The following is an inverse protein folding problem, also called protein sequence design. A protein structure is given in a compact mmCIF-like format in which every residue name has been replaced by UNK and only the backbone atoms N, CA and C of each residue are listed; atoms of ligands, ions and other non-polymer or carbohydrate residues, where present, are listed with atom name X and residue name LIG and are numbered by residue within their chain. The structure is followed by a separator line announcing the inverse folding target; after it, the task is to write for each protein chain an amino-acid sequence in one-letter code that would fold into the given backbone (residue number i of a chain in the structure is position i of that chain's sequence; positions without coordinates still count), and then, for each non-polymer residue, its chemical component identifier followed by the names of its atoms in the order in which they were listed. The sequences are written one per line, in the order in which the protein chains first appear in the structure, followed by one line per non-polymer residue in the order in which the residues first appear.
data_IF_795506488765
#
_entry.id   IF_795506488765
#
_cell.length_a   1.000
_cell.length_b   1.000
_cell.length_c   1.000
_cell.angle_alpha   90.00
_cell.angle_beta   90.00
_cell.angle_gamma   90.00
#
_symmetry.space_group_name_H-M   'P 1'
#
loop_
_entity.id
_entity.type
_entity.pdbx_description
1 polymer ?
#
# COMPACT_ATOMS: atom_id res chain seq x y z
N UNK A 1 31.58 12.91 -13.76
CA UNK A 1 31.34 14.32 -12.79
C UNK A 1 31.90 13.59 -11.66
N UNK A 2 32.84 14.57 -11.16
CA UNK A 2 33.34 13.75 -9.95
C UNK A 2 32.83 14.81 -8.73
N UNK A 3 31.59 13.82 -8.45
CA UNK A 3 31.23 15.14 -7.06
C UNK A 3 31.25 14.70 -5.97
N UNK A 4 32.27 15.34 -4.96
CA UNK A 4 32.46 14.57 -3.76
C UNK A 4 31.54 15.30 -3.06
N UNK A 5 30.60 14.53 -2.53
CA UNK A 5 29.52 14.82 -2.19
C UNK A 5 29.91 13.81 -0.39
N UNK A 6 29.97 14.06 0.60
CA UNK A 6 30.17 13.58 1.64
C UNK A 6 29.14 13.03 2.86
N UNK A 7 28.64 12.24 2.92
CA UNK A 7 27.54 11.97 4.17
C UNK A 7 27.48 13.00 5.45
N UNK A 8 28.81 13.19 6.04
CA UNK A 8 28.65 14.45 6.77
C UNK A 8 28.09 15.77 6.32
N UNK A 9 28.34 16.01 4.96
CA UNK A 9 27.92 17.63 3.92
C UNK A 9 26.36 16.90 4.51
N UNK A 10 25.99 15.84 4.02
CA UNK A 10 24.06 15.51 3.79
C UNK A 10 23.27 15.45 5.07
N UNK A 11 24.00 15.46 6.33
CA UNK A 11 23.92 15.58 7.66
C UNK A 11 24.14 16.69 8.20
N UNK A 12 24.70 17.85 7.65
CA UNK A 12 24.69 18.84 8.06
C UNK A 12 23.32 19.84 7.21
N UNK A 13 23.29 19.27 6.31
CA UNK A 13 22.21 19.72 5.38
C UNK A 13 20.66 19.28 5.64
N UNK A 14 20.48 18.16 6.38
CA UNK A 14 19.18 17.96 6.74
C UNK A 14 19.27 18.73 7.96
N UNK A 15 20.01 18.41 9.25
CA UNK A 15 19.91 19.23 10.41
C UNK A 15 19.45 20.54 10.25
N UNK A 16 20.29 21.22 8.97
CA UNK A 16 19.65 22.79 8.78
C UNK A 16 18.40 23.22 8.62
N UNK A 17 18.08 22.01 7.98
CA UNK A 17 16.51 21.98 7.02
C UNK A 17 15.76 21.71 7.91
N UNK A 18 15.63 21.07 8.83
CA UNK A 18 14.69 20.54 10.32
C UNK A 18 14.98 21.84 11.13
N UNK A 19 15.94 22.49 11.38
CA UNK A 19 16.11 23.66 12.20
C UNK A 19 15.47 24.82 12.19
N UNK A 20 15.93 24.98 10.48
CA UNK A 20 15.94 26.77 10.49
C UNK A 20 16.96 27.35 10.61
N UNK A 21 18.06 26.85 11.09
CA UNK A 21 18.91 27.35 11.90
C UNK A 21 20.64 26.70 12.03
N UNK A 22 21.50 28.00 11.48
CA UNK A 22 23.09 26.97 11.36
C UNK A 22 23.42 26.60 12.56
N UNK A 23 23.60 27.69 13.81
CA UNK A 23 23.79 27.82 14.31
C UNK A 23 23.36 26.61 15.50
N UNK A 24 22.26 26.19 15.26
CA UNK A 24 21.46 25.06 16.26
C UNK A 24 21.47 24.00 15.88
N UNK A 25 22.05 23.84 14.27
CA UNK A 25 22.18 22.62 13.96
C UNK A 25 23.67 22.05 14.24
N UNK A 26 24.51 23.10 14.27
CA UNK A 26 26.09 23.08 14.65
C UNK A 26 25.99 22.44 15.63
N UNK A 27 25.07 22.50 17.22
CA UNK A 27 25.68 22.42 18.00
C UNK A 27 24.70 20.92 18.51
N UNK A 28 23.55 20.97 17.26
CA UNK A 28 23.49 19.24 17.42
C UNK A 28 24.13 18.13 16.97
N UNK A 29 25.16 18.78 15.72
CA UNK A 29 26.07 17.68 14.91
C UNK A 29 27.58 17.92 15.39
N UNK A 30 27.37 18.62 17.05
CA UNK A 30 28.67 19.15 17.77
C UNK A 30 29.77 19.62 17.22
N UNK A 31 29.52 20.15 16.36
CA UNK A 31 30.66 21.44 15.13
C UNK A 31 30.79 22.47 15.57
N UNK A 32 31.45 23.43 14.74
CA UNK A 32 31.40 25.04 14.95
C UNK A 32 30.65 25.38 13.83
N UNK A 33 29.82 26.53 13.89
CA UNK A 33 28.71 27.44 13.34
C UNK A 33 29.88 27.61 11.92
N UNK A 34 30.76 27.80 11.82
CA UNK A 34 32.07 28.28 10.32
C UNK A 34 32.60 26.86 9.86
N UNK A 35 32.14 25.31 10.34
CA UNK A 35 32.91 24.52 10.08
C UNK A 35 31.41 23.95 8.88
N UNK A 36 30.64 24.00 9.51
CA UNK A 36 29.18 24.08 9.11
C UNK A 36 28.60 24.55 7.83
N UNK A 37 29.21 25.87 8.22
CA UNK A 37 28.61 26.98 7.17
C UNK A 37 29.79 26.67 5.82
N UNK A 38 30.96 26.25 5.73
CA UNK A 38 32.02 26.07 4.99
C UNK A 38 31.53 24.48 4.45
N UNK A 39 30.90 23.39 4.80
CA UNK A 39 30.67 22.41 4.67
C UNK A 39 29.24 21.99 3.80
N UNK A 40 28.31 23.24 3.78
CA UNK A 40 27.18 23.81 3.51
C UNK A 40 27.40 24.17 2.04
N UNK A 41 28.14 25.33 2.16
CA UNK A 41 28.60 25.92 0.82
C UNK A 41 29.71 25.13 -0.16
N UNK A 42 30.10 24.21 0.14
CA UNK A 42 31.09 23.06 -0.33
C UNK A 42 30.19 22.10 -1.06
N UNK A 43 28.77 21.56 -0.32
CA UNK A 43 27.95 20.76 -0.74
C UNK A 43 27.59 21.55 -1.91
N UNK A 44 26.77 23.14 -1.74
CA UNK A 44 26.01 23.62 -2.83
C UNK A 44 26.97 23.87 -4.27
N UNK A 45 28.32 24.39 -3.95
CA UNK A 45 29.52 24.08 -5.03
C UNK A 45 29.05 22.60 -5.75
N UNK A 46 29.24 21.62 -5.08
CA UNK A 46 29.50 20.12 -5.94
C UNK A 46 28.00 19.64 -6.11
N UNK A 47 26.81 20.32 -5.70
CA UNK A 47 25.43 19.96 -6.62
C UNK A 47 25.61 20.86 -7.92
N UNK A 48 26.11 22.32 -8.00
CA UNK A 48 25.83 23.19 -8.63
C UNK A 48 24.44 23.81 -8.60
N UNK A 49 24.27 24.03 -7.53
CA UNK A 49 22.55 25.07 -7.55
C UNK A 49 22.64 25.49 -6.21
N UNK A 50 21.87 26.36 -5.75
CA UNK A 50 21.89 27.09 -4.35
C UNK A 50 20.46 26.26 -3.70
N UNK A 51 20.91 25.46 -2.52
CA UNK A 51 20.24 24.86 -1.59
C UNK A 51 19.47 25.66 -0.90
N UNK A 52 20.11 26.45 -0.09
CA UNK A 52 20.12 26.76 1.13
C UNK A 52 19.80 28.70 0.47
N UNK A 53 18.52 29.62 1.49
CA UNK A 53 18.56 30.80 1.32
C UNK A 53 18.87 31.25 2.55
N UNK A 54 19.56 32.29 2.90
CA UNK A 54 19.97 32.58 4.47
C UNK A 54 18.88 33.92 4.35
N UNK A 55 18.40 33.88 5.58
CA UNK A 55 17.30 35.49 5.94
C UNK A 55 18.04 35.81 7.41
N UNK A 56 17.42 36.87 7.50
CA UNK A 56 17.61 38.02 9.08
C UNK A 56 17.09 36.42 10.14
N UNK A 57 15.98 35.74 9.87
CA UNK A 57 15.52 35.02 10.86
C UNK A 57 15.62 33.42 10.93
N UNK A 58 16.77 33.48 10.10
CA UNK A 58 17.59 31.79 9.89
C UNK A 58 17.71 31.78 8.04
N UNK A 59 17.39 29.89 7.92
CA UNK A 59 17.59 29.44 6.71
C UNK A 59 16.33 29.09 6.38
N UNK A 60 16.09 29.10 5.14
CA UNK A 60 15.05 28.25 4.48
C UNK A 60 15.87 27.73 3.13
N UNK A 61 14.86 26.50 2.54
CA UNK A 61 15.30 25.70 1.46
C UNK A 61 14.66 26.32 0.16
N UNK A 62 15.35 26.25 -1.16
CA UNK A 62 15.15 26.97 -2.12
C UNK A 62 13.87 25.75 -2.71
N UNK A 63 13.23 25.52 -3.72
CA UNK A 63 12.67 24.80 -4.49
C UNK A 63 13.69 23.72 -4.91
N UNK A 64 15.12 23.70 -5.10
CA UNK A 64 16.11 22.88 -5.53
C UNK A 64 16.59 22.37 -4.23
N UNK A 65 16.72 22.92 -2.84
CA UNK A 65 16.84 22.32 -1.98
C UNK A 65 15.54 21.72 -1.01
N UNK A 66 14.35 21.56 -1.74
CA UNK A 66 13.35 20.92 -1.49
C UNK A 66 13.51 19.45 -1.87
N UNK A 67 13.86 19.41 -3.07
CA UNK A 67 13.81 18.47 -4.33
C UNK A 67 15.00 17.36 -3.72
N UNK A 68 15.98 18.04 -3.21
CA UNK A 68 17.47 17.39 -2.56
C UNK A 68 17.40 16.78 -1.66
N UNK A 69 16.75 17.33 -0.32
CA UNK A 69 16.14 16.92 0.46
C UNK A 69 15.87 15.91 0.73
N UNK A 70 14.30 15.48 0.16
CA UNK A 70 13.49 14.08 -0.31
C UNK A 70 14.66 13.02 -0.79
N UNK A 71 15.48 13.57 -1.56
CA UNK A 71 16.51 12.59 -1.85
C UNK A 71 17.52 11.97 -1.07
N UNK A 72 18.47 12.84 -0.49
CA UNK A 72 19.33 12.91 0.50
C UNK A 72 18.29 12.09 2.05
N UNK A 73 17.28 12.27 2.18
CA UNK A 73 17.05 11.24 3.19
C UNK A 73 16.47 9.96 3.05
N UNK A 74 16.37 9.96 1.48
CA UNK A 74 15.97 8.66 0.84
C UNK A 74 17.59 7.96 0.85
N UNK A 75 18.70 8.44 0.27
CA UNK A 75 20.26 8.04 0.48
C UNK A 75 20.75 7.67 2.31
N UNK A 76 20.44 8.21 3.23
CA UNK A 76 20.73 8.06 4.34
C UNK A 76 20.13 6.70 5.36
N UNK A 77 18.62 6.80 4.99
CA UNK A 77 17.58 5.50 5.31
C UNK A 77 18.46 4.52 4.42
N UNK A 78 18.73 4.68 3.28
CA UNK A 78 19.56 3.09 2.51
C UNK A 78 20.96 2.93 3.32
N UNK A 79 21.66 3.70 4.07
CA UNK A 79 23.00 3.72 4.36
C UNK A 79 22.97 2.85 5.25
N UNK A 80 21.60 3.18 6.33
CA UNK A 80 21.28 2.65 7.77
C UNK A 80 20.87 1.30 7.58
N UNK A 81 19.81 1.68 6.77
CA UNK A 81 19.26 -0.47 6.28
C UNK A 81 20.62 -1.17 6.08
N UNK A 82 21.80 -0.66 5.57
CA UNK A 82 22.81 -1.46 4.44
C UNK A 82 23.91 -1.92 6.17
N UNK A 83 23.83 -1.16 6.81
CA UNK A 83 24.43 -0.98 7.98
C UNK A 83 23.90 -2.43 8.60
N UNK A 84 22.78 -2.02 9.37
CA UNK A 84 22.04 -2.75 9.83
C UNK A 84 21.82 -4.59 9.40
N UNK A 85 21.64 -4.68 7.64
CA UNK A 85 21.59 -5.72 7.23
C UNK A 85 22.80 -6.60 7.17
N UNK A 86 24.24 -5.47 7.02
CA UNK A 86 25.29 -6.33 7.46
C UNK A 86 25.82 -6.58 9.21
N UNK A 87 24.98 -6.58 9.99
CA UNK A 87 25.17 -6.56 11.06
C UNK A 87 23.79 -7.73 11.56
N UNK A 88 22.88 -8.11 10.36
CA UNK A 88 22.17 -9.42 10.76
C UNK A 88 22.41 -10.88 11.06
N UNK A 89 21.99 -11.47 11.65
CA UNK A 89 22.58 -12.83 11.93
C UNK A 89 21.98 -13.57 10.46
N UNK A 90 22.36 -14.26 9.34
CA UNK A 90 21.19 -15.04 8.70
C UNK A 90 20.10 -15.55 9.33
N UNK A 91 20.60 -16.39 10.30
CA UNK A 91 19.96 -17.42 11.31
C UNK A 91 18.71 -16.86 12.31
N UNK A 92 18.36 -15.05 12.78
CA UNK A 92 17.88 -14.83 12.99
C UNK A 92 16.54 -13.94 12.39
N UNK A 93 15.84 -14.01 11.95
CA UNK A 93 14.72 -12.61 10.93
C UNK A 93 14.36 -11.68 12.05
N UNK A 94 15.01 -10.42 12.67
CA UNK A 94 14.53 -9.78 13.16
C UNK A 94 14.98 -8.26 13.06
N UNK A 95 14.11 -7.31 13.69
CA UNK A 95 14.05 -6.03 12.76
C UNK A 95 12.56 -5.64 13.08
N UNK A 96 12.76 -4.25 12.26
CA UNK A 96 11.47 -3.86 11.87
C UNK A 96 10.23 -3.88 10.50
N UNK A 97 9.62 -3.82 10.20
CA UNK A 97 8.91 -3.79 8.30
C UNK A 97 7.72 -2.84 8.40
N UNK A 98 7.36 -1.80 8.09
CA UNK A 98 6.41 -1.29 7.90
C UNK A 98 5.77 -1.10 6.61
N UNK A 99 4.49 -1.54 6.53
CA UNK A 99 3.50 -2.25 6.14
C UNK A 99 2.20 -1.38 5.24
N UNK A 100 1.99 -0.91 4.46
CA UNK A 100 1.11 -0.25 4.02
C UNK A 100 0.08 -1.05 3.74
N UNK A 101 -1.42 -0.75 3.99
CA UNK A 101 -2.69 -1.47 3.42
C UNK A 101 -4.29 -0.48 3.57
N UNK A 102 -4.84 -1.08 2.35
CA UNK A 102 -6.17 -0.12 2.08
C UNK A 102 -7.22 -0.85 3.16
N UNK A 103 -7.89 -0.47 3.53
CA UNK A 103 -9.02 -0.97 4.23
C UNK A 103 -9.33 -2.32 4.17
N UNK A 104 -9.86 -2.74 2.91
CA UNK A 104 -10.47 -4.02 2.68
C UNK A 104 -9.57 -5.13 2.54
N UNK A 105 -8.30 -4.92 3.06
CA UNK A 105 -7.03 -5.69 3.10
C UNK A 105 -6.40 -5.91 4.25
N UNK A 106 -6.44 -4.59 4.98
CA UNK A 106 -6.68 -4.71 6.32
C UNK A 106 -7.76 -5.64 7.28
N UNK A 107 -8.84 -5.16 6.83
CA UNK A 107 -10.05 -5.94 7.60
C UNK A 107 -10.19 -7.49 6.94
N UNK A 108 -9.59 -7.65 6.09
CA UNK A 108 -10.17 -9.23 5.61
C UNK A 108 -8.44 -10.34 5.48
N UNK A 109 -7.07 -9.46 5.38
CA UNK A 109 -6.29 -10.18 5.33
C UNK A 109 -4.81 -10.09 6.53
N UNK A 110 -5.26 -8.93 7.17
CA UNK A 110 -3.74 -8.54 8.20
C UNK A 110 -4.08 -9.55 9.23
N UNK A 111 -5.50 -9.83 9.45
CA UNK A 111 -5.28 -10.57 11.01
C UNK A 111 -4.64 -11.92 10.66
N UNK A 112 -5.13 -12.40 9.55
CA UNK A 112 -4.13 -13.77 8.73
C UNK A 112 -2.94 -13.72 8.74
N UNK A 113 -2.23 -12.48 8.35
CA UNK A 113 -1.10 -12.31 7.85
C UNK A 113 0.12 -12.09 9.21
N UNK A 114 -0.41 -11.30 10.30
CA UNK A 114 -0.23 -11.01 11.56
C UNK A 114 -0.18 -12.35 12.12
N UNK A 115 -0.88 -13.45 12.39
CA UNK A 115 -0.86 -14.76 12.65
C UNK A 115 0.03 -15.66 11.93
N UNK A 116 0.28 -14.89 11.10
CA UNK A 116 1.00 -16.20 10.24
C UNK A 116 2.65 -15.20 10.55
N UNK A 117 2.75 -13.93 10.55
CA UNK A 117 4.11 -13.67 10.65
C UNK A 117 4.48 -13.79 11.90
N UNK A 118 3.85 -13.92 13.11
CA UNK A 118 4.05 -13.73 14.84
C UNK A 118 4.51 -15.65 14.88
N UNK A 119 4.16 -16.45 14.09
CA UNK A 119 4.30 -18.22 13.75
C UNK A 119 5.43 -18.04 13.76
N UNK A 120 5.85 -17.72 12.10
CA UNK A 120 7.35 -17.62 11.53
C UNK A 120 8.32 -17.14 12.11
N UNK A 121 8.06 -15.49 13.09
CA UNK A 121 9.27 -14.55 13.04
C UNK A 121 8.80 -14.17 14.06
N UNK A 122 9.20 -14.63 15.12
CA UNK A 122 8.80 -14.33 16.84
C UNK A 122 9.50 -12.96 17.06
N UNK A 123 10.86 -12.67 16.28
CA UNK A 123 11.65 -11.29 16.80
C UNK A 123 11.47 -10.17 16.05
N UNK A 124 10.66 -10.19 14.52
CA UNK A 124 10.08 -9.35 13.92
C UNK A 124 8.76 -8.44 14.25
N UNK A 125 9.68 -7.48 14.33
CA UNK A 125 8.72 -5.76 14.45
C UNK A 125 7.79 -5.57 13.46
N UNK A 126 6.64 -5.39 13.35
CA UNK A 126 5.94 -4.99 12.27
C UNK A 126 4.41 -3.41 12.71
N UNK A 127 4.63 -2.44 12.37
CA UNK A 127 3.82 -1.20 12.21
C UNK A 127 3.20 -1.62 10.74
N UNK A 128 1.62 -1.59 11.01
CA UNK A 128 0.77 -1.31 9.88
C UNK A 128 0.20 0.24 9.91
N UNK A 129 0.33 0.61 8.78
CA UNK A 129 -0.26 1.74 7.64
C UNK A 129 -1.64 1.39 7.04
N UNK A 130 -2.65 2.21 7.73
CA UNK A 130 -4.21 1.69 6.54
C UNK A 130 -4.00 3.06 6.06
N UNK A 131 -4.45 3.22 4.49
CA UNK A 131 -4.64 4.81 4.10
C UNK A 131 -4.93 4.38 2.71
N UNK A 132 -5.25 5.23 1.84
CA UNK A 132 -5.75 5.37 0.63
C UNK A 132 -4.27 4.81 -0.38
N UNK A 133 -5.20 3.85 -1.30
CA UNK A 133 -3.67 3.70 -2.47
C UNK A 133 -2.94 4.38 -2.82
N UNK A 134 -3.28 5.68 -3.24
CA UNK A 134 -2.25 6.64 -3.61
C UNK A 134 -1.32 7.45 -2.74
N UNK A 135 -1.73 7.78 -1.43
CA UNK A 135 -1.01 7.79 -0.23
C UNK A 135 0.02 6.86 0.08
N UNK A 136 -0.28 5.45 0.05
CA UNK A 136 0.70 4.04 0.04
C UNK A 136 1.54 4.12 -0.63
N UNK A 137 1.35 4.50 -2.21
CA UNK A 137 2.14 4.36 -3.08
C UNK A 137 3.51 5.26 -2.87
N UNK A 138 2.84 6.67 -2.87
CA UNK A 138 3.48 7.91 -2.28
C UNK A 138 4.32 7.72 -0.47
N UNK A 139 4.04 6.64 -0.17
CA UNK A 139 4.96 6.55 1.63
C UNK A 139 5.99 5.47 0.90
N UNK A 140 5.81 4.50 -0.20
CA UNK A 140 6.65 4.01 -0.53
C UNK A 140 7.52 4.37 -1.30
N UNK A 141 7.49 5.25 -2.15
CA UNK A 141 8.39 6.01 -2.75
C UNK A 141 9.28 7.05 -2.21
N UNK A 142 8.82 7.66 -0.90
CA UNK A 142 9.53 8.01 0.42
C UNK A 142 9.89 7.53 1.46
N UNK A 143 10.40 6.26 0.96
CA UNK A 143 10.89 5.16 2.20
C UNK A 143 10.31 5.23 3.44
N UNK A 144 9.23 5.72 3.48
CA UNK A 144 8.05 5.87 4.56
C UNK A 144 7.35 4.24 5.11
N UNK A 145 7.16 3.59 3.83
CA UNK A 145 6.81 1.97 4.23
C UNK A 145 8.24 1.27 3.63
N UNK A 146 7.88 -0.05 3.60
CA UNK A 146 9.00 -0.57 3.56
C UNK A 146 8.13 -1.82 2.58
N UNK A 147 7.04 -1.90 2.59
CA UNK A 147 6.00 -2.99 1.78
C UNK A 147 5.07 -2.33 1.90
N UNK A 148 3.91 -2.59 1.05
CA UNK A 148 2.23 -2.58 0.79
C UNK A 148 1.42 -3.93 0.37
N UNK A 149 0.43 -3.73 1.06
CA UNK A 149 -0.48 -5.08 0.40
C UNK A 149 -1.76 -4.35 0.01
N UNK A 150 -1.69 -4.20 -1.80
CA UNK A 150 -2.69 -3.17 -2.03
C UNK A 150 -3.56 -4.09 -3.23
N UNK A 151 -4.71 -3.48 -3.61
CA UNK A 151 -5.48 -4.12 -5.10
C UNK A 151 -4.78 -3.72 -5.99
N UNK A 152 -4.38 -5.11 -6.96
CA UNK A 152 -3.72 -4.76 -8.24
C UNK A 152 -4.32 -4.82 -9.45
N UNK A 153 -5.44 -5.48 -9.30
CA UNK A 153 -5.96 -5.60 -10.65
C UNK A 153 -5.99 -4.96 -11.51
N UNK A 154 -6.27 -3.54 -11.32
CA UNK A 154 -6.58 -2.37 -11.84
C UNK A 154 -4.97 -1.55 -12.37
N UNK A 155 -4.03 -1.84 -11.87
CA UNK A 155 -2.69 -1.20 -11.84
C UNK A 155 -1.97 -1.00 -13.23
N UNK A 156 -1.75 0.43 -13.67
CA UNK A 156 -0.88 0.66 -14.38
C UNK A 156 0.80 0.55 -13.55
N UNK A 157 1.51 -0.10 -14.31
CA UNK A 157 2.70 -0.08 -13.44
C UNK A 157 3.21 1.65 -13.51
N UNK A 158 3.33 1.80 -11.88
CA UNK A 158 4.01 3.04 -11.87
C UNK A 158 5.26 2.91 -11.53
N UNK A 159 6.37 3.76 -12.46
CA UNK A 159 7.80 3.65 -12.84
C UNK A 159 8.48 3.19 -12.00
N UNK A 160 8.33 3.32 -10.55
CA UNK A 160 8.90 3.46 -9.42
C UNK A 160 8.62 2.17 -8.68
N UNK A 161 7.75 1.98 -8.76
CA UNK A 161 6.97 0.53 -7.76
C UNK A 161 6.97 -0.64 -8.19
N UNK A 162 7.74 -1.95 -7.74
CA UNK A 162 7.54 -3.13 -8.10
C UNK A 162 5.85 -3.66 -7.44
N UNK A 163 5.06 -4.59 -8.46
CA UNK A 163 4.10 -5.09 -7.80
C UNK A 163 4.14 -6.70 -8.45
N UNK A 164 3.91 -7.20 -7.34
CA UNK A 164 3.71 -8.78 -7.74
C UNK A 164 2.64 -9.32 -6.75
N UNK A 165 1.58 -10.06 -7.78
CA UNK A 165 0.34 -10.71 -7.34
C UNK A 165 0.94 -11.59 -6.14
N UNK A 166 0.37 -11.77 -5.24
CA UNK A 166 0.44 -13.14 -4.18
C UNK A 166 -1.07 -13.30 -3.84
N UNK A 167 -2.02 -13.12 -4.06
CA UNK A 167 -3.66 -13.68 -4.04
C UNK A 167 -4.44 -13.07 -5.08
N UNK A 168 -4.71 -14.32 -6.05
CA UNK A 168 -6.07 -14.37 -6.80
C UNK A 168 -7.73 -14.49 -6.11
N UNK A 169 -8.88 -13.69 -6.08
CA UNK A 169 -9.82 -13.90 -5.97
C UNK A 169 -11.04 -13.90 -6.66
N UNK A 170 -11.79 -14.95 -6.88
CA UNK A 170 -12.94 -14.80 -7.83
C UNK A 170 -13.86 -14.14 -7.19
N UNK A 171 -14.74 -13.25 -8.33
CA UNK A 171 -15.61 -12.84 -7.66
C UNK A 171 -16.77 -13.65 -8.16
N UNK A 172 -18.12 -13.41 -7.31
CA UNK A 172 -19.46 -14.11 -7.12
C UNK A 172 -20.25 -13.98 -7.14
N UNK A 173 -21.27 -13.95 -7.23
CA UNK A 173 -22.69 -13.51 -7.22
C UNK A 173 -23.20 -13.92 -5.53
N UNK A 174 -23.48 -12.73 -4.97
CA UNK A 174 -24.17 -13.16 -3.65
C UNK A 174 -25.49 -12.71 -3.67
N UNK A 175 -26.65 -13.28 -3.06
CA UNK A 175 -27.87 -13.23 -2.68
C UNK A 175 -28.44 -13.85 -1.20
N UNK A 176 -29.59 -13.26 -1.13
CA UNK A 176 -30.31 -14.35 -0.17
C UNK A 176 -30.36 -15.65 -0.96
N UNK A 177 -30.33 -16.78 0.45
CA UNK A 177 -30.19 -18.11 0.18
C UNK A 177 -31.15 -18.43 -0.53
N UNK A 178 -32.80 -17.78 -0.72
CA UNK A 178 -33.89 -18.52 -1.05
C UNK A 178 -33.75 -17.72 -2.60
N UNK A 179 -33.27 -17.15 -2.94
CA UNK A 179 -33.47 -16.43 -4.01
C UNK A 179 -33.37 -17.10 -5.45
N UNK A 180 -34.19 -16.92 -6.39
CA UNK A 180 -34.48 -18.11 -7.51
C UNK A 180 -32.97 -18.09 -8.47
N UNK A 181 -32.02 -16.82 -8.64
CA UNK A 181 -31.26 -16.88 -9.33
C UNK A 181 -30.13 -18.05 -8.76
N UNK A 182 -30.19 -18.67 -7.35
CA UNK A 182 -29.83 -19.82 -6.61
C UNK A 182 -29.60 -21.01 -7.76
N UNK A 183 -31.47 -21.27 -7.66
CA UNK A 183 -31.56 -22.68 -8.12
C UNK A 183 -31.25 -22.59 -10.24
N UNK A 184 -31.30 -21.43 -10.11
CA UNK A 184 -31.18 -21.20 -12.15
C UNK A 184 -29.62 -22.17 -12.89
N UNK A 185 -30.39 -22.42 -13.90
CA UNK A 185 -29.07 -23.59 -14.38
C UNK A 185 -27.96 -22.73 -14.96
N UNK A 186 -27.78 -21.28 -15.37
CA UNK A 186 -26.94 -20.53 -15.41
C UNK A 186 -27.55 -19.16 -14.83
N UNK A 187 -26.25 -18.43 -14.73
CA UNK A 187 -26.81 -16.86 -14.23
C UNK A 187 -25.62 -16.23 -14.95
N UNK A 188 -26.16 -15.14 -15.90
CA UNK A 188 -25.49 -13.85 -16.74
C UNK A 188 -25.82 -12.48 -16.08
N UNK A 189 -24.58 -11.70 -16.49
CA UNK A 189 -25.12 -10.51 -16.30
C UNK A 189 -26.23 -9.52 -16.47
N UNK A 190 -26.77 -10.20 -17.72
CA UNK A 190 -27.94 -9.77 -17.90
C UNK A 190 -29.05 -10.07 -17.00
N UNK A 191 -28.89 -11.50 -16.22
CA UNK A 191 -30.04 -12.06 -15.23
C UNK A 191 -29.60 -10.93 -13.79
N UNK A 192 -28.82 -10.64 -13.54
CA UNK A 192 -27.90 -10.10 -12.69
C UNK A 192 -28.48 -8.78 -12.29
N UNK A 193 -28.44 -7.72 -13.86
CA UNK A 193 -28.87 -6.78 -14.35
C UNK A 193 -30.57 -5.88 -14.11
N UNK A 194 -31.36 -7.73 -14.28
CA UNK A 194 -32.97 -7.18 -13.57
C UNK A 194 -33.28 -7.26 -12.12
N UNK A 195 -31.90 -7.63 -11.64
CA UNK A 195 -32.31 -7.68 -10.09
C UNK A 195 -31.70 -5.86 -9.45
N UNK A 196 -32.23 -5.75 -8.30
CA UNK A 196 -31.91 -4.71 -7.52
C UNK A 196 -30.35 -4.78 -7.37
N UNK A 197 -29.64 -4.21 -7.94
CA UNK A 197 -28.36 -4.11 -7.72
C UNK A 197 -27.50 -3.45 -6.05
N UNK A 198 -26.55 -4.32 -5.11
CA UNK A 198 -26.35 -3.09 -4.53
C UNK A 198 -25.05 -2.86 -4.74
N UNK A 199 -24.53 -1.65 -5.08
CA UNK A 199 -22.83 -1.57 -5.40
C UNK A 199 -22.35 -1.05 -4.18
N UNK A 200 -21.26 -1.67 -3.96
CA UNK A 200 -19.90 -0.94 -3.13
C UNK A 200 -19.49 -0.23 -3.56
N UNK A 201 -18.98 1.18 -3.14
CA UNK A 201 -18.38 2.15 -3.37
C UNK A 201 -17.17 1.95 -2.05
N UNK A 202 -15.72 0.82 -2.34
CA UNK A 202 -14.49 1.23 -1.36
C UNK A 202 -13.55 0.28 -2.80
N UNK A 203 -12.14 1.19 -2.10
CA UNK A 203 -11.32 0.79 -2.94
C UNK A 203 -11.33 1.21 -4.43
N UNK A 204 -10.78 -0.04 -5.26
CA UNK A 204 -11.00 0.07 -6.83
C UNK A 204 -12.15 -0.71 -7.45
N UNK A 205 -13.18 -0.68 -6.75
CA UNK A 205 -14.72 -1.82 -7.01
C UNK A 205 -15.38 -0.97 -7.87
N UNK A 206 -15.54 0.29 -8.17
CA UNK A 206 -16.15 0.59 -8.72
C UNK A 206 -15.72 0.85 -10.41
N UNK A 207 -14.43 1.04 -10.48
CA UNK A 207 -13.51 0.67 -12.10
C UNK A 207 -13.73 -0.25 -12.14
N UNK A 208 -13.07 -1.44 -11.38
CA UNK A 208 -13.46 -2.53 -11.96
C UNK A 208 -15.01 -3.46 -12.38
N UNK A 209 -16.01 -3.19 -11.84
CA UNK A 209 -17.51 -2.89 -11.63
C UNK A 209 -17.68 -2.45 -13.29
N UNK A 210 -17.70 -1.24 -13.65
CA UNK A 210 -17.70 -0.15 -14.79
C UNK A 210 -17.09 -0.95 -16.01
N UNK A 211 -15.86 -1.78 -15.64
CA UNK A 211 -15.09 -1.93 -16.35
C UNK A 211 -15.83 -3.42 -17.06
N UNK A 212 -16.10 -4.45 -16.27
CA UNK A 212 -17.02 -5.59 -16.74
C UNK A 212 -17.97 -5.61 -17.45
N UNK A 213 -19.22 -4.64 -16.79
CA UNK A 213 -20.17 -4.44 -17.32
C UNK A 213 -20.29 -3.73 -18.63
N UNK A 214 -19.18 -2.66 -18.74
CA UNK A 214 -18.84 -2.11 -19.84
C UNK A 214 -18.48 -3.54 -21.09
N UNK A 215 -17.81 -4.44 -20.81
CA UNK A 215 -17.90 -5.27 -21.75
C UNK A 215 -18.52 -6.29 -22.24
N UNK A 216 -19.84 -6.44 -21.34
CA UNK A 216 -20.80 -7.29 -21.86
C UNK A 216 -22.05 -6.59 -22.30
N UNK A 217 -21.61 -5.48 -22.27
CA UNK A 217 -22.72 -3.90 -23.04
C UNK A 217 -24.38 -4.04 -22.30
N UNK A 218 -23.47 -4.42 -20.87
CA UNK A 218 -24.96 -4.26 -19.71
C UNK A 218 -24.59 -3.62 -18.55
N UNK A 219 -25.54 -2.85 -17.96
CA UNK A 219 -25.30 -2.06 -16.70
C UNK A 219 -25.73 -2.51 -15.69
N UNK A 220 -25.80 -2.73 -14.59
CA UNK A 220 -26.70 -3.42 -13.12
C UNK A 220 -27.82 -1.67 -12.93
N UNK A 221 -28.68 -2.80 -12.32
CA UNK A 221 -29.89 -1.61 -12.00
C UNK A 221 -29.34 -1.49 -10.85
N UNK A 222 -28.51 -0.11 -10.59
CA UNK A 222 -27.97 -0.06 -9.19
C UNK A 222 -29.47 0.37 -8.40
N UNK A 223 -29.49 -0.41 -7.55
CA UNK A 223 -31.25 0.13 -6.42
C UNK A 223 -29.98 0.95 -5.09
N UNK A 224 -28.90 0.58 -4.69
CA UNK A 224 -28.30 1.41 -3.20
C UNK A 224 -26.56 1.45 -3.98
N UNK A 225 -26.08 2.23 -3.45
CA UNK A 225 -24.95 2.61 -3.63
C UNK A 225 -24.03 2.45 -2.10
N UNK A 226 -23.36 1.99 -1.82
CA UNK A 226 -22.87 1.93 -0.38
C UNK A 226 -21.10 2.01 0.26
N UNK A 227 -20.61 3.00 0.82
CA UNK A 227 -19.03 2.63 1.16
C UNK A 227 -18.87 1.23 2.07
N UNK A 228 -19.92 1.00 3.00
CA UNK A 228 -20.09 -0.01 4.13
C UNK A 228 -20.31 -1.61 3.38
N UNK A 229 -19.39 -2.47 3.41
CA UNK A 229 -19.17 -3.51 3.07
C UNK A 229 -20.62 -4.56 3.67
N UNK A 230 -20.85 -4.30 5.08
CA UNK A 230 -21.83 -4.83 5.90
C UNK A 230 -23.09 -4.57 5.86
N UNK A 231 -23.11 -3.06 5.46
CA UNK A 231 -24.27 -2.99 4.82
C UNK A 231 -24.42 -3.35 3.95
N UNK A 232 -24.02 -3.64 2.55
CA UNK A 232 -24.43 -4.32 1.41
C UNK A 232 -24.26 -6.25 2.23
N UNK A 233 -23.49 -6.22 2.56
CA UNK A 233 -24.14 -7.74 3.27
C UNK A 233 -25.40 -8.11 3.75
N UNK A 234 -25.54 -6.93 4.95
CA UNK A 234 -27.23 -7.34 5.04
C UNK A 234 -28.41 -6.73 4.40
N UNK A 235 -28.29 -5.93 3.66
CA UNK A 235 -28.98 -5.79 2.41
C UNK A 235 -29.33 -7.22 1.76
N UNK A 236 -28.53 -7.38 1.46
CA UNK A 236 -28.41 -8.87 0.54
C UNK A 236 -28.98 -9.90 1.54
N UNK A 237 -28.22 -10.08 2.21
CA UNK A 237 -29.02 -10.99 3.22
C UNK A 237 -30.49 -11.22 3.89
N UNK A 238 -30.45 -10.05 3.62
CA UNK A 238 -32.79 -9.78 3.63
C UNK A 238 -33.06 -9.51 3.03
N UNK A 239 -32.54 -10.14 1.36
CA UNK A 239 -33.60 -10.22 -0.19
C UNK A 239 -33.25 -8.70 -0.47
N UNK A 240 -33.02 -7.48 -0.25
CA UNK A 240 -33.41 -6.66 -0.65
C UNK A 240 -32.49 -6.48 -1.94
N UNK A 241 -31.74 -7.04 -2.33
CA UNK A 241 -31.15 -6.85 -3.74
C UNK A 241 -29.80 -8.06 -3.91
N UNK A 242 -29.06 -8.13 -4.86
CA UNK A 242 -27.88 -8.64 -4.83
C UNK A 242 -26.89 -7.92 -5.15
N UNK A 243 -25.57 -8.45 -5.40
CA UNK A 243 -24.02 -7.62 -5.50
C UNK A 243 -23.19 -9.04 -5.60
N UNK A 244 -22.09 -8.24 -6.93
CA UNK A 244 -20.97 -9.88 -7.17
C UNK A 244 -19.74 -8.82 -6.39
N UNK A 245 -19.34 -9.63 -5.51
CA UNK A 245 -17.85 -9.37 -4.97
C UNK A 245 -17.07 -10.71 -5.04
N UNK A 246 -15.88 -10.67 -4.23
CA UNK A 246 -14.85 -10.91 -4.13
C UNK A 246 -14.56 -12.15 -2.84
N UNK A 247 -14.71 -13.19 -3.32
CA UNK A 247 -14.56 -14.59 -2.30
C UNK A 247 -13.80 -14.07 -0.62
N UNK A 248 -13.01 -13.13 -1.10
CA UNK A 248 -11.88 -12.44 0.02
C UNK A 248 -12.69 -11.93 1.03
N UNK A 249 -13.82 -11.18 0.67
CA UNK A 249 -14.52 -10.41 1.46
C UNK A 249 -15.95 -11.21 1.67
N UNK A 250 -16.23 -12.14 1.50
CA UNK A 250 -17.21 -13.22 1.81
C UNK A 250 -17.09 -13.51 3.08
N UNK A 251 -18.28 -13.69 3.66
CA UNK A 251 -18.71 -13.95 4.72
C UNK A 251 -20.06 -14.27 4.91
N UNK A 252 -20.43 -15.83 4.79
CA UNK A 252 -21.58 -16.34 5.43
C UNK A 252 -22.71 -15.41 6.11
N UNK A 253 -22.56 -14.83 6.70
CA UNK A 253 -23.52 -14.46 7.85
C UNK A 253 -23.38 -12.82 7.81
N UNK A 254 -24.48 -12.29 7.65
CA UNK A 254 -24.65 -10.45 8.25
C UNK A 254 -24.58 -10.39 9.67
N UNK A 255 -24.37 -9.01 9.76
CA UNK A 255 -24.71 -8.77 11.37
C UNK A 255 -25.75 -9.12 11.80
N UNK A 256 -27.01 -9.05 11.49
CA UNK A 256 -28.15 -9.41 11.79
C UNK A 256 -28.16 -10.69 11.77
N UNK A 257 -26.95 -11.98 11.93
CA UNK A 257 -27.18 -13.00 12.17
C UNK A 257 -28.05 -13.81 10.64
N UNK A 258 -28.13 -13.14 9.40
CA UNK A 258 -28.79 -13.96 8.39
C UNK A 258 -28.08 -13.82 7.33
N UNK A 259 -28.19 -15.77 7.16
CA UNK A 259 -27.66 -16.03 5.68
C UNK A 259 -27.42 -15.60 4.84
N UNK A 260 -25.80 -15.25 3.57
CA UNK A 260 -26.19 -15.15 2.40
C UNK A 260 -25.65 -16.34 1.63
N UNK A 261 -26.04 -16.54 0.60
CA UNK A 261 -25.53 -17.39 -0.49
C UNK A 261 -24.67 -17.09 -1.68
N UNK A 262 -23.66 -17.85 -1.97
CA UNK A 262 -22.34 -17.42 -3.12
C UNK A 262 -22.67 -18.62 -4.09
N UNK A 263 -22.99 -18.11 -5.78
CA UNK A 263 -22.92 -18.47 -6.66
C UNK A 263 -21.87 -17.87 -7.79
N UNK A 264 -21.06 -19.15 -8.84
CA UNK A 264 -20.54 -18.75 -9.81
C UNK A 264 -21.63 -18.22 -11.16
N UNK A 265 -20.99 -17.18 -11.43
CA UNK A 265 -21.16 -16.87 -12.79
C UNK A 265 -20.62 -18.08 -14.21
N UNK A 266 -22.11 -17.58 -14.76
CA UNK A 266 -21.39 -18.37 -16.41
C UNK A 266 -20.78 -17.48 -17.43
N UNK A 267 -20.42 -16.25 -16.96
CA UNK A 267 -19.49 -15.32 -17.42
C UNK A 267 -18.40 -15.19 -16.61
N UNK A 268 -17.81 -15.09 -17.58
CA UNK A 268 -16.36 -14.65 -16.76
C UNK A 268 -15.79 -12.83 -16.60
N UNK A 269 -15.73 -12.98 -14.83
CA UNK A 269 -15.67 -11.39 -14.47
C UNK A 269 -14.41 -11.46 -13.83
N UNK A 270 -13.16 -10.32 -14.30
CA UNK A 270 -12.15 -10.28 -13.50
C UNK A 270 -12.67 -10.48 -11.64
N UNK A 271 -11.16 -11.09 -11.28
CA UNK A 271 -10.69 -11.47 -10.23
C UNK A 271 -10.55 -10.29 -9.57
N UNK A 272 -10.10 -10.21 -8.11
CA UNK A 272 -9.76 -9.28 -7.04
C UNK A 272 -8.29 -9.57 -7.11
N UNK A 273 -7.43 -8.88 -7.58
CA UNK A 273 -6.01 -9.65 -7.31
C UNK A 273 -5.33 -8.41 -6.21
N UNK A 274 -4.72 -9.40 -5.05
CA UNK A 274 -4.27 -9.16 -3.81
C UNK A 274 -3.06 -8.55 -4.64
N UNK A 275 -1.77 -7.81 -4.41
CA UNK A 275 -0.62 -7.71 -4.91
C UNK A 275 0.43 -7.24 -3.33
N UNK A 276 1.60 -7.45 -3.12
CA UNK A 276 3.16 -6.89 -2.74
C UNK A 276 3.33 -5.98 -3.64
N UNK A 277 3.72 -5.18 -3.17
CA UNK A 277 3.97 -3.93 -3.62
C UNK A 277 5.45 -2.67 -3.02
N UNK A 278 6.31 -2.90 -3.25
CA UNK A 278 7.75 -2.23 -3.02
C UNK A 278 7.71 -1.26 -3.97
N UNK A 279 9.18 -0.26 -3.42
CA UNK A 279 9.79 0.96 -4.41
C UNK A 279 10.65 -0.25 -5.29
N UNK A 280 10.91 0.31 -6.25
CA UNK A 280 11.98 -0.74 -7.13
C UNK A 280 13.53 -0.06 -6.32
N UNK A 281 14.69 -1.13 -6.85
CA UNK A 281 15.69 -1.17 -5.68
C UNK A 281 14.99 -0.89 -3.87
N UNK A 282 13.86 -1.27 -3.38
CA UNK A 282 13.49 -1.31 -2.19
C UNK A 282 13.53 -2.62 -2.05
N UNK A 283 13.28 -2.83 -0.50
CA UNK A 283 12.77 -4.12 0.27
C UNK A 283 14.59 -5.15 0.24
N UNK A 284 15.26 -4.71 -0.03
CA UNK A 284 16.45 -5.29 0.14
C UNK A 284 16.84 -5.70 1.65
N UNK A 285 16.18 -5.30 2.55
CA UNK A 285 16.56 -5.96 3.81
C UNK A 285 16.33 -7.01 4.20
N UNK A 286 16.58 -8.30 5.01
CA UNK A 286 16.48 -9.47 5.35
C UNK A 286 14.92 -9.50 5.84
N UNK A 287 14.36 -8.74 6.49
CA UNK A 287 13.20 -8.69 7.28
C UNK A 287 11.88 -8.37 5.82
N UNK A 288 12.32 -7.68 5.28
CA UNK A 288 10.73 -7.84 4.08
C UNK A 288 11.49 -8.58 2.81
N UNK A 289 12.31 -9.34 2.80
CA UNK A 289 12.48 -10.49 1.94
C UNK A 289 11.72 -11.63 2.39
N UNK A 290 12.19 -11.92 3.93
CA UNK A 290 11.44 -12.88 4.24
C UNK A 290 9.43 -12.48 4.54
N UNK A 291 8.88 -11.60 4.81
CA UNK A 291 7.84 -11.35 4.20
C UNK A 291 7.36 -11.08 3.06
N UNK A 292 8.09 -10.97 1.93
CA UNK A 292 7.79 -11.19 0.66
C UNK A 292 7.30 -12.32 0.47
N UNK A 293 8.49 -13.20 0.90
CA UNK A 293 8.55 -15.09 0.73
C UNK A 293 7.26 -15.70 1.68
N UNK A 294 6.90 -15.55 2.52
CA UNK A 294 5.60 -15.56 3.30
C UNK A 294 4.71 -15.47 3.00
N UNK A 295 4.60 -14.01 1.61
CA UNK A 295 3.08 -13.70 1.02
C UNK A 295 2.98 -14.33 0.04
N UNK A 296 4.42 -14.86 -0.56
CA UNK A 296 4.55 -15.98 -2.00
C UNK A 296 3.82 -17.30 -1.48
N UNK A 297 4.32 -18.10 -0.72
CA UNK A 297 3.82 -19.04 -0.05
C UNK A 297 2.06 -19.09 0.05
N UNK A 298 1.30 -17.90 -0.04
CA UNK A 298 0.15 -17.63 0.73
C UNK A 298 -0.54 -18.08 -0.86
N UNK A 299 0.05 -18.00 -2.00
CA UNK A 299 -0.60 -18.17 -3.08
C UNK A 299 -0.85 -19.76 -3.57
N UNK A 300 -0.07 -20.57 -3.12
CA UNK A 300 -0.62 -22.21 -2.94
C UNK A 300 -1.51 -22.36 -1.90
N UNK A 301 -1.65 -21.94 -0.92
CA UNK A 301 -2.96 -22.10 -0.06
C UNK A 301 -4.64 -21.75 -0.45
N UNK A 302 -4.32 -20.71 -1.65
CA UNK A 302 -5.86 -20.24 -1.58
C UNK A 302 -6.53 -20.83 -2.90
N UNK A 303 -6.00 -22.38 -3.47
CA UNK A 303 -6.50 -22.61 -4.80
C UNK A 303 -7.57 -23.71 -4.19
#
# INVERSE_FOLDING_TARGET
MNTHITLRQIEYFVSVADTGQISKSANLCSVSQSSMTIALKNLEEAVGVTLLLRHPKGVRLTPAGERFLRHVQHATMSIDRAVVAAQEDPEQIAGHVRIGMTETISTYLMPSLMSAISQRFGNLGVSIVESERETIETMLIDDRLDIALLLVSNTAEVGDLKYETILRSPRRLWTHPGHPLQDARRVTLEDVARENYLLLDMDEHLRTVDKYWGSYGVAPNVWMQSKSIEAVRSLVALGHGVTILSDLVYRPWSLEGNRISRRNLSVTVPTMDVGAVWRRGGATSMPCRALLELFRSWRKTAG
#
